data_IF_270722678093
#
_entry.id   IF_270722678093
#
_cell.length_a   1.000
_cell.length_b   1.000
_cell.length_c   1.000
_cell.angle_alpha   90.00
_cell.angle_beta   90.00
_cell.angle_gamma   90.00
#
_symmetry.space_group_name_H-M   'P 1'
#
loop_
_entity.id
_entity.type
_entity.pdbx_description
1 polymer ?
#
# COMPACT_ATOMS: atom_id res chain seq x y z
N UNK A 1 16.30 78.64 -3.88
CA UNK A 1 14.71 78.24 -4.29
C UNK A 1 14.57 77.05 -4.99
N UNK A 2 15.53 77.17 -6.56
CA UNK A 2 15.14 75.98 -7.87
C UNK A 2 16.02 74.21 -7.27
N UNK A 3 16.64 74.41 -5.82
CA UNK A 3 17.43 73.48 -5.40
C UNK A 3 16.70 72.54 -4.75
N UNK A 4 15.26 73.15 -4.17
CA UNK A 4 14.89 72.82 -2.93
C UNK A 4 13.55 71.92 -3.24
N UNK A 5 13.17 72.24 -4.94
CA UNK A 5 11.87 71.81 -5.31
C UNK A 5 12.01 70.74 -6.22
N UNK A 6 13.73 70.90 -6.07
CA UNK A 6 13.86 69.29 -7.47
C UNK A 6 14.52 68.46 -6.24
N UNK A 7 14.55 68.84 -5.14
CA UNK A 7 14.87 67.60 -3.87
C UNK A 7 13.37 67.04 -3.22
N UNK A 8 12.38 67.58 -3.18
CA UNK A 8 11.24 67.72 -2.80
C UNK A 8 10.96 66.81 -3.57
N UNK A 9 10.79 67.26 -4.95
CA UNK A 9 9.92 65.98 -6.43
C UNK A 9 10.56 64.95 -6.22
N UNK A 10 12.15 64.34 -6.04
CA UNK A 10 12.96 63.37 -5.91
C UNK A 10 12.31 62.73 -4.75
N UNK A 11 12.20 63.02 -3.87
CA UNK A 11 11.52 62.21 -2.44
C UNK A 11 9.88 61.90 -2.41
N UNK A 12 8.98 62.51 -3.33
CA UNK A 12 7.60 62.17 -3.89
C UNK A 12 8.16 60.65 -4.17
N UNK A 13 8.48 60.85 -5.66
CA UNK A 13 8.46 59.94 -6.55
C UNK A 13 9.45 58.42 -6.27
N UNK A 14 10.27 58.59 -4.84
CA UNK A 14 10.86 57.51 -4.02
C UNK A 14 9.69 57.01 -2.94
N UNK A 15 8.95 57.64 -2.69
CA UNK A 15 7.85 57.28 -1.73
C UNK A 15 6.81 56.95 -2.53
N UNK A 16 6.41 57.13 -3.30
CA UNK A 16 5.17 56.47 -4.39
C UNK A 16 5.54 54.90 -4.62
N UNK A 17 7.02 54.54 -4.99
CA UNK A 17 7.42 53.42 -5.55
C UNK A 17 7.57 52.32 -4.70
N UNK A 18 7.19 52.47 -3.66
CA UNK A 18 7.12 51.27 -2.35
C UNK A 18 5.93 50.71 -2.38
N UNK A 19 4.46 51.00 -2.69
CA UNK A 19 3.04 50.35 -2.83
C UNK A 19 3.39 49.70 -4.21
N UNK A 20 4.08 48.58 -4.14
CA UNK A 20 4.65 47.53 -5.06
C UNK A 20 3.05 46.22 -4.92
N UNK A 21 2.25 46.26 -5.99
CA UNK A 21 1.47 45.58 -5.31
C UNK A 21 1.66 44.12 -5.26
N UNK A 22 1.43 43.96 -3.67
CA UNK A 22 1.66 42.42 -3.60
C UNK A 22 1.03 41.41 -4.36
N UNK A 23 -0.43 41.88 -4.42
CA UNK A 23 -1.49 41.43 -5.35
C UNK A 23 -1.15 40.88 -6.68
N UNK A 24 0.06 42.05 -7.76
CA UNK A 24 0.08 41.82 -8.88
C UNK A 24 1.41 40.02 -8.64
N UNK A 25 1.98 40.16 -7.79
CA UNK A 25 2.80 38.83 -7.81
C UNK A 25 1.98 37.42 -7.58
N UNK A 26 0.90 38.01 -6.70
CA UNK A 26 0.02 36.78 -6.31
C UNK A 26 -0.89 36.87 -7.20
N UNK A 27 -0.85 36.60 -8.61
CA UNK A 27 -2.11 36.52 -9.28
C UNK A 27 -1.64 34.82 -9.96
N UNK A 28 -2.51 34.09 -9.44
CA UNK A 28 -2.58 32.66 -9.78
C UNK A 28 -3.42 32.56 -11.59
N UNK A 29 -2.31 32.01 -12.01
CA UNK A 29 -2.97 31.72 -13.83
C UNK A 29 -4.25 30.94 -13.37
N UNK A 30 -5.38 31.10 -13.98
CA UNK A 30 -6.61 30.30 -13.73
C UNK A 30 -6.50 29.13 -14.31
N UNK A 31 -5.50 28.67 -15.32
CA UNK A 31 -5.00 27.64 -16.01
C UNK A 31 -3.97 26.92 -15.66
N UNK A 32 -3.78 27.11 -14.22
CA UNK A 32 -2.88 26.71 -12.91
C UNK A 32 -3.68 25.79 -12.65
N UNK A 33 -3.45 24.43 -12.40
CA UNK A 33 -3.78 23.57 -11.01
C UNK A 33 -3.03 23.70 -9.77
N UNK A 34 -3.45 24.88 -9.22
CA UNK A 34 -2.98 24.93 -7.70
C UNK A 34 -3.76 23.72 -7.06
N UNK A 35 -3.24 23.64 -5.82
CA UNK A 35 -3.72 22.70 -4.53
C UNK A 35 -5.29 22.99 -4.25
N UNK A 36 -5.71 24.05 -4.60
CA UNK A 36 -6.93 24.80 -4.08
C UNK A 36 -8.32 23.78 -5.40
N UNK A 37 -7.76 24.21 -6.55
CA UNK A 37 -8.40 23.58 -7.52
C UNK A 37 -8.31 22.40 -7.36
N UNK A 38 -7.62 21.46 -7.10
CA UNK A 38 -7.57 20.08 -7.56
C UNK A 38 -8.55 19.26 -6.44
N UNK A 39 -8.33 20.21 -4.96
CA UNK A 39 -8.85 19.49 -4.05
C UNK A 39 -10.07 19.89 -3.81
N UNK A 40 -10.83 20.79 -4.70
CA UNK A 40 -12.00 21.30 -3.93
C UNK A 40 -12.64 20.62 -5.38
N UNK A 41 -12.06 19.77 -6.39
CA UNK A 41 -12.59 19.26 -7.44
C UNK A 41 -12.79 17.90 -7.08
N UNK A 42 -13.80 16.94 -7.23
CA UNK A 42 -13.86 15.44 -7.25
C UNK A 42 -12.92 14.96 -8.33
N UNK A 43 -13.06 15.35 -9.51
CA UNK A 43 -12.31 14.48 -10.58
C UNK A 43 -11.33 14.33 -10.75
N UNK A 44 -10.29 15.87 -10.23
CA UNK A 44 -9.02 16.54 -9.87
C UNK A 44 -8.54 15.47 -8.59
N UNK A 45 -9.24 15.83 -7.55
CA UNK A 45 -9.08 14.85 -6.46
C UNK A 45 -9.00 13.65 -6.28
N UNK A 46 -9.49 12.94 -7.49
CA UNK A 46 -9.81 11.27 -7.16
C UNK A 46 -8.15 10.89 -8.21
N UNK A 47 -8.04 11.80 -9.31
CA UNK A 47 -6.84 11.47 -9.85
C UNK A 47 -5.82 11.71 -9.01
N UNK A 48 -5.50 12.53 -7.79
CA UNK A 48 -4.43 12.12 -6.82
C UNK A 48 -4.40 11.26 -6.16
N UNK A 49 -5.84 10.55 -5.75
CA UNK A 49 -5.28 9.56 -5.15
C UNK A 49 -5.03 8.06 -6.26
N UNK A 50 -5.89 8.27 -7.57
CA UNK A 50 -5.38 7.06 -8.57
C UNK A 50 -3.59 6.90 -8.39
N UNK A 51 -2.97 8.09 -8.82
CA UNK A 51 -1.31 7.77 -7.84
C UNK A 51 -0.83 7.27 -7.27
N UNK A 52 -1.54 7.15 -5.77
CA UNK A 52 -1.19 6.14 -4.66
C UNK A 52 -1.21 5.35 -5.08
N UNK A 53 -2.42 4.55 -5.36
CA UNK A 53 -2.54 3.12 -5.91
C UNK A 53 -1.85 2.72 -7.40
N UNK A 54 -1.16 3.35 -7.90
CA UNK A 54 -0.71 3.03 -8.77
C UNK A 54 1.03 2.52 -8.34
N UNK A 55 1.19 3.15 -7.73
CA UNK A 55 2.74 2.72 -6.86
C UNK A 55 2.87 1.27 -6.34
N UNK A 56 1.57 0.80 -6.50
CA UNK A 56 1.56 -0.71 -6.11
C UNK A 56 1.67 -1.97 -7.34
N UNK A 57 1.33 -0.94 -7.98
CA UNK A 57 1.30 -1.79 -9.69
C UNK A 57 2.42 -1.52 -10.22
N UNK A 58 3.50 -0.68 -9.80
CA UNK A 58 4.68 -0.55 -10.11
C UNK A 58 5.45 -2.34 -10.24
N UNK A 59 6.40 -2.06 -11.05
CA UNK A 59 6.85 -3.54 -11.34
C UNK A 59 8.05 -3.75 -10.03
N UNK A 60 8.82 -2.90 -9.72
CA UNK A 60 9.75 -2.91 -8.69
C UNK A 60 8.94 -3.88 -7.47
N UNK A 61 7.97 -2.45 -7.14
CA UNK A 61 7.18 -2.51 -5.83
C UNK A 61 7.27 -4.16 -5.70
N UNK A 62 5.87 -4.50 -6.28
CA UNK A 62 5.76 -6.24 -6.77
C UNK A 62 6.31 -7.08 -6.71
N UNK A 63 7.41 -7.05 -7.12
CA UNK A 63 8.11 -8.28 -7.64
C UNK A 63 9.29 -8.04 -6.69
N UNK A 64 9.32 -7.13 -5.78
CA UNK A 64 10.62 -6.82 -4.95
C UNK A 64 9.66 -7.32 -3.52
N UNK A 65 9.14 -6.83 -3.13
CA UNK A 65 8.33 -6.42 -1.70
C UNK A 65 7.42 -8.34 -1.36
N UNK A 66 7.20 -8.86 -2.52
CA UNK A 66 7.29 -10.35 -2.45
C UNK A 66 8.26 -11.27 -1.85
N UNK A 67 9.56 -10.99 -2.23
CA UNK A 67 10.41 -11.83 -1.77
C UNK A 67 11.18 -11.69 -0.19
N UNK A 68 10.39 -10.98 0.50
CA UNK A 68 10.40 -10.41 1.87
C UNK A 68 9.96 -12.17 2.57
N UNK A 69 10.40 -12.76 3.24
CA UNK A 69 9.87 -13.43 3.89
C UNK A 69 9.42 -15.03 3.42
N UNK A 70 10.02 -15.25 2.27
CA UNK A 70 9.18 -16.88 1.90
C UNK A 70 9.86 -17.93 2.20
N UNK A 71 10.65 -18.33 3.29
CA UNK A 71 11.40 -19.48 3.31
C UNK A 71 10.48 -19.45 5.02
N UNK A 72 9.88 -20.19 5.17
CA UNK A 72 8.38 -20.56 6.40
C UNK A 72 8.30 -21.47 6.36
N UNK A 73 7.83 -22.12 7.41
CA UNK A 73 7.38 -23.55 7.72
C UNK A 73 6.29 -24.09 6.81
N UNK A 74 5.71 -23.20 5.88
CA UNK A 74 4.76 -23.28 5.00
C UNK A 74 4.84 -23.24 3.28
N UNK A 75 6.03 -21.93 3.34
CA UNK A 75 6.31 -21.66 2.07
C UNK A 75 8.13 -21.69 1.15
N UNK A 76 8.35 -21.98 0.31
CA UNK A 76 9.80 -21.65 0.21
C UNK A 76 9.92 -21.55 -1.27
N UNK A 77 11.29 -20.64 -1.28
CA UNK A 77 11.61 -20.21 -2.60
C UNK A 77 12.18 -21.37 -3.85
N UNK A 78 11.99 -21.59 -4.81
CA UNK A 78 12.53 -22.72 -5.27
C UNK A 78 14.58 -22.80 -5.79
N UNK A 79 14.64 -21.30 -5.60
CA UNK A 79 15.59 -20.62 -5.82
C UNK A 79 16.59 -20.40 -4.51
N UNK A 80 16.25 -20.78 -3.67
CA UNK A 80 16.89 -20.63 -2.34
C UNK A 80 18.51 -20.59 -2.35
N UNK A 81 18.78 -22.32 -2.77
CA UNK A 81 20.65 -22.32 -3.09
C UNK A 81 20.88 -21.38 -3.57
N UNK A 82 20.93 -20.65 -4.00
CA UNK A 82 21.36 -19.41 -5.62
C UNK A 82 21.96 -18.68 -4.95
N UNK A 83 22.88 -17.84 -5.06
CA UNK A 83 23.54 -16.45 -4.45
C UNK A 83 23.22 -15.49 -5.63
N UNK A 84 21.92 -14.99 -5.61
CA UNK A 84 21.16 -13.74 -6.07
C UNK A 84 20.55 -13.20 -4.92
N UNK A 85 20.23 -11.82 -4.92
CA UNK A 85 19.66 -11.12 -4.04
C UNK A 85 18.09 -11.49 -3.53
N UNK A 86 17.22 -12.14 -4.31
CA UNK A 86 15.97 -12.71 -3.87
C UNK A 86 16.17 -13.78 -2.78
N UNK A 87 16.95 -14.54 -3.37
CA UNK A 87 17.41 -15.78 -2.38
C UNK A 87 17.89 -15.82 -0.86
N UNK A 88 18.85 -14.38 -1.09
CA UNK A 88 19.14 -13.28 -0.10
C UNK A 88 18.06 -12.97 1.06
N UNK A 89 16.82 -12.16 0.22
CA UNK A 89 15.80 -12.00 1.23
C UNK A 89 14.89 -13.21 1.85
N UNK A 90 14.45 -14.62 0.91
CA UNK A 90 13.89 -15.30 0.81
C UNK A 90 14.52 -16.32 2.25
N UNK A 91 16.06 -16.12 2.52
CA UNK A 91 16.56 -17.15 3.61
C UNK A 91 17.03 -15.98 4.57
N UNK A 92 16.40 -14.92 4.68
CA UNK A 92 16.57 -13.52 5.85
C UNK A 92 18.37 -13.49 6.09
N UNK A 93 19.09 -13.46 4.81
CA UNK A 93 20.49 -13.01 4.68
C UNK A 93 20.76 -11.76 3.81
N UNK A 94 19.62 -10.87 3.94
CA UNK A 94 19.96 -9.58 3.07
C UNK A 94 21.04 -8.51 3.94
N UNK A 95 21.87 -8.29 2.96
CA UNK A 95 23.06 -7.62 3.21
C UNK A 95 22.92 -5.78 2.32
N UNK A 96 23.63 -4.60 2.86
CA UNK A 96 23.49 -3.82 2.23
C UNK A 96 23.78 -3.59 0.80
N UNK A 97 24.24 -4.82 0.32
CA UNK A 97 24.38 -4.60 -1.05
C UNK A 97 23.42 -5.25 -1.71
N UNK A 98 22.44 -5.88 -1.34
CA UNK A 98 21.24 -6.31 -1.81
C UNK A 98 20.40 -5.91 -3.22
N UNK A 99 20.60 -6.24 -4.23
CA UNK A 99 19.82 -5.10 -4.95
C UNK A 99 18.40 -5.49 -5.73
N UNK A 100 17.62 -6.15 -4.74
CA UNK A 100 16.02 -6.08 -4.77
C UNK A 100 15.62 -4.79 -3.59
N UNK A 101 16.52 -4.60 -2.58
CA UNK A 101 16.48 -3.42 -1.34
C UNK A 101 17.09 -2.02 -1.89
N UNK A 102 18.03 -2.21 -2.79
CA UNK A 102 19.24 -1.39 -3.01
C UNK A 102 18.53 0.14 -3.15
N UNK A 103 18.41 1.11 -2.56
CA UNK A 103 17.95 2.46 -2.65
C UNK A 103 19.35 3.15 -3.82
N UNK A 104 19.94 2.72 -4.57
CA UNK A 104 20.78 3.74 -5.40
C UNK A 104 20.04 3.51 -6.75
N UNK A 105 19.09 2.69 -7.26
CA UNK A 105 18.61 2.84 -8.86
C UNK A 105 16.83 3.42 -8.00
N UNK A 106 16.70 4.54 -9.11
CA UNK A 106 15.97 5.54 -9.41
C UNK A 106 14.48 4.35 -9.40
N UNK A 107 14.57 3.19 -9.55
CA UNK A 107 13.54 2.27 -9.73
C UNK A 107 13.15 0.92 -8.42
N UNK A 108 14.03 1.72 -7.24
CA UNK A 108 14.14 0.99 -6.02
C UNK A 108 12.53 1.22 -4.91
N UNK A 109 12.49 -0.16 -4.46
CA UNK A 109 11.22 -0.31 -3.85
C UNK A 109 10.77 0.84 -2.40
N UNK A 110 12.18 1.33 -1.97
CA UNK A 110 12.42 2.13 -0.57
C UNK A 110 11.82 3.79 -1.52
N UNK A 111 12.09 3.90 -2.38
CA UNK A 111 11.47 5.33 -3.06
C UNK A 111 10.40 5.47 -3.37
N UNK A 112 9.88 4.14 -4.42
CA UNK A 112 9.10 3.63 -4.85
C UNK A 112 7.54 4.00 -2.96
N UNK A 113 7.63 3.73 -2.14
CA UNK A 113 7.17 3.89 -1.25
C UNK A 113 7.02 4.87 -0.78
N UNK A 114 8.34 5.76 -0.41
CA UNK A 114 8.23 6.97 -0.10
C UNK A 114 7.32 8.00 -1.27
N UNK A 115 7.36 7.87 -2.18
CA UNK A 115 6.78 8.43 -3.18
C UNK A 115 5.15 8.32 -3.16
N UNK A 116 4.91 7.29 -3.08
CA UNK A 116 3.37 6.86 -2.23
C UNK A 116 2.95 7.85 -0.88
N UNK A 117 3.55 7.92 0.15
CA UNK A 117 3.55 8.32 0.97
C UNK A 117 3.52 9.75 0.73
N UNK A 118 4.49 10.49 0.40
CA UNK A 118 4.55 12.40 -0.30
C UNK A 118 3.52 12.31 -1.20
N UNK A 119 2.70 11.69 -1.86
CA UNK A 119 1.72 11.86 -2.40
C UNK A 119 0.40 11.56 -1.67
N UNK A 120 0.33 10.94 -0.80
CA UNK A 120 -0.80 10.34 0.54
C UNK A 120 -0.88 11.78 0.97
N UNK A 121 0.46 12.35 1.87
CA UNK A 121 0.48 13.19 2.79
C UNK A 121 -0.10 14.35 1.85
N UNK A 122 0.15 15.12 1.14
CA UNK A 122 -0.18 15.87 0.09
C UNK A 122 -1.67 15.81 -0.16
N UNK A 123 -1.85 14.83 -0.58
CA UNK A 123 -3.81 14.47 -0.58
C UNK A 123 -4.41 14.71 0.48
N UNK A 124 -3.86 14.57 1.46
CA UNK A 124 -4.47 14.57 3.26
C UNK A 124 -4.33 16.35 3.15
N UNK A 125 -2.97 16.57 3.09
CA UNK A 125 -3.46 18.16 3.51
C UNK A 125 -4.35 18.98 2.75
N UNK A 126 -4.62 18.45 1.02
CA UNK A 126 -5.12 19.26 0.10
C UNK A 126 -6.41 19.05 0.11
N UNK A 127 -6.81 18.21 0.62
CA UNK A 127 -8.47 17.27 0.95
C UNK A 127 -8.99 18.29 2.09
N UNK A 128 -8.06 18.07 3.43
CA UNK A 128 -8.84 18.74 4.41
C UNK A 128 -8.91 20.28 4.20
N UNK A 129 -7.98 21.03 3.58
CA UNK A 129 -7.58 22.25 3.54
C UNK A 129 -8.55 22.88 2.83
N UNK A 130 -9.06 22.00 1.15
CA UNK A 130 -10.16 22.73 0.31
C UNK A 130 -10.80 21.50 -0.27
N UNK A 131 -11.29 20.75 0.35
CA UNK A 131 -12.57 20.12 0.07
C UNK A 131 -13.38 20.20 0.89
N UNK A 132 -14.63 20.08 -0.12
CA UNK A 132 -16.01 20.01 0.88
C UNK A 132 -16.27 18.71 1.75
N UNK A 133 -16.20 18.08 2.64
CA UNK A 133 -15.95 17.32 3.58
C UNK A 133 -17.29 16.72 4.11
N UNK A 134 -18.84 17.56 3.71
CA UNK A 134 -19.51 17.28 3.38
C UNK A 134 -20.31 16.19 2.54
N UNK A 135 -19.60 16.09 1.34
CA UNK A 135 -20.03 15.25 0.14
C UNK A 135 -19.46 14.22 0.60
N UNK A 136 -19.81 12.99 0.39
CA UNK A 136 -19.68 11.48 0.38
C UNK A 136 -18.08 10.99 -0.20
N UNK A 137 -18.58 11.38 -1.62
CA UNK A 137 -16.89 10.77 -2.27
C UNK A 137 -15.86 11.97 -2.34
N UNK A 138 -15.81 13.09 -1.92
CA UNK A 138 -14.25 13.60 -1.10
C UNK A 138 -14.24 13.21 0.14
N UNK A 139 -15.17 12.69 1.22
CA UNK A 139 -14.77 12.01 2.54
C UNK A 139 -14.16 11.06 2.09
N UNK A 140 -14.53 9.81 1.34
CA UNK A 140 -14.35 8.73 0.64
C UNK A 140 -12.75 8.58 -0.25
N UNK A 141 -12.38 10.16 -0.41
CA UNK A 141 -11.06 10.35 -1.23
C UNK A 141 -10.02 10.52 -0.17
N UNK A 142 -10.51 11.05 1.47
CA UNK A 142 -9.71 11.24 2.42
C UNK A 142 -9.77 10.37 2.92
N UNK A 143 -10.55 9.30 3.12
CA UNK A 143 -10.40 7.82 4.02
C UNK A 143 -9.44 7.32 3.26
N UNK A 144 -9.59 7.01 1.78
CA UNK A 144 -8.35 6.51 0.82
C UNK A 144 -7.06 6.83 1.05
N UNK A 145 -6.99 8.06 1.39
CA UNK A 145 -5.29 9.10 1.41
C UNK A 145 -4.97 8.28 2.41
N UNK A 146 -5.95 8.58 3.52
CA UNK A 146 -5.46 7.74 4.70
C UNK A 146 -5.10 6.45 5.34
N UNK A 147 -5.86 5.24 4.59
CA UNK A 147 -5.10 3.94 4.47
C UNK A 147 -4.94 3.68 3.67
N UNK A 148 -4.19 4.08 2.32
CA UNK A 148 -2.71 3.64 1.55
C UNK A 148 -1.91 4.49 1.99
N UNK A 149 -1.57 5.69 3.19
CA UNK A 149 -0.55 6.10 3.63
C UNK A 149 -0.33 4.44 4.61
N UNK A 150 -1.32 4.31 5.05
CA UNK A 150 -1.06 3.21 6.27
C UNK A 150 -0.26 2.06 5.62
N UNK A 151 -0.95 1.93 4.92
CA UNK A 151 -1.04 0.62 3.94
C UNK A 151 0.93 0.56 3.36
N UNK A 152 1.03 1.58 2.79
CA UNK A 152 2.48 2.21 2.35
C UNK A 152 3.38 2.00 3.69
N UNK A 153 3.44 2.36 4.87
CA UNK A 153 3.95 2.43 5.69
C UNK A 153 4.29 1.42 6.37
N UNK A 154 2.83 0.27 6.44
CA UNK A 154 2.96 -0.91 7.22
C UNK A 154 4.61 -1.77 6.53
N UNK A 155 3.92 -1.47 4.83
CA UNK A 155 4.74 -2.26 4.08
C UNK A 155 6.47 -1.87 4.14
N UNK A 156 6.76 -0.80 4.46
CA UNK A 156 7.61 -0.08 4.38
C UNK A 156 8.73 -0.55 6.38
N UNK A 157 7.65 -0.59 7.02
CA UNK A 157 7.87 -1.03 8.48
C UNK A 157 8.53 -2.68 8.32
N UNK A 158 7.52 -3.14 7.27
CA UNK A 158 7.84 -4.71 7.67
C UNK A 158 9.18 -5.53 6.80
N UNK A 159 9.45 -4.27 6.17
CA UNK A 159 10.97 -4.22 4.95
C UNK A 159 11.89 -4.07 5.66
N UNK A 160 11.85 -2.77 6.57
CA UNK A 160 12.75 -2.34 7.06
C UNK A 160 12.83 -2.07 8.79
N UNK A 161 11.62 -2.25 9.02
CA UNK A 161 11.92 -2.60 10.66
C UNK A 161 11.62 -0.40 10.93
N UNK A 162 12.56 0.02 11.70
CA UNK A 162 12.60 1.50 12.02
C UNK A 162 13.13 2.26 10.84
N UNK A 163 12.36 2.94 10.14
CA UNK A 163 12.28 4.06 9.20
C UNK A 163 11.75 5.83 9.44
N UNK A 164 12.28 6.69 8.76
CA UNK A 164 11.87 8.13 8.52
C UNK A 164 10.42 8.28 8.62
N UNK A 165 10.17 9.06 9.22
CA UNK A 165 8.22 9.32 10.14
C UNK A 165 8.48 10.72 9.06
N UNK A 166 7.61 10.67 7.54
CA UNK A 166 7.60 11.22 7.24
C UNK A 166 5.91 11.30 6.78
N UNK A 167 4.99 11.81 8.23
CA UNK A 167 4.22 12.36 8.29
C UNK A 167 3.04 13.48 7.72
N UNK A 168 3.83 14.23 7.15
CA UNK A 168 3.33 15.32 6.51
C UNK A 168 4.11 15.44 5.45
N UNK A 169 4.26 16.22 4.22
CA UNK A 169 4.54 16.60 2.84
C UNK A 169 5.80 17.28 2.97
N UNK A 170 6.80 17.51 2.44
CA UNK A 170 8.21 17.62 1.81
C UNK A 170 8.49 18.75 2.13
N UNK A 171 9.27 19.09 2.82
CA UNK A 171 9.28 20.90 3.06
C UNK A 171 11.13 20.97 3.46
N UNK A 172 11.35 22.20 3.50
CA UNK A 172 12.48 22.56 3.55
C UNK A 172 13.04 22.19 5.40
N UNK A 173 12.15 21.98 6.26
CA UNK A 173 12.32 21.53 7.44
C UNK A 173 12.61 20.00 7.58
N UNK A 174 11.66 19.40 6.91
CA UNK A 174 11.50 18.12 7.12
C UNK A 174 12.08 16.99 5.93
N UNK A 175 12.68 18.01 5.35
CA UNK A 175 13.35 16.85 3.73
C UNK A 175 14.54 15.86 4.61
N UNK A 176 14.92 16.15 5.44
CA UNK A 176 16.16 15.53 6.20
C UNK A 176 15.85 14.85 7.22
N UNK A 177 15.02 13.83 7.24
CA UNK A 177 14.59 12.90 8.62
C UNK A 177 15.54 11.97 9.04
N UNK A 178 15.91 11.48 10.02
CA UNK A 178 16.78 10.20 10.76
C UNK A 178 15.76 9.14 10.79
N UNK A 179 16.20 7.96 11.09
CA UNK A 179 15.02 6.92 11.67
C UNK A 179 14.60 7.40 12.62
N UNK A 180 13.02 6.80 12.86
CA UNK A 180 12.21 6.82 14.29
C UNK A 180 12.06 5.67 14.35
N UNK A 181 11.74 5.88 15.74
CA UNK A 181 11.06 4.45 15.95
C UNK A 181 9.76 4.61 15.62
N UNK A 182 8.96 2.63 15.11
CA UNK A 182 8.36 2.48 14.39
C UNK A 182 7.10 2.80 15.32
N UNK A 183 7.06 2.85 16.68
CA UNK A 183 5.97 3.49 17.37
C UNK A 183 5.45 4.74 17.01
N UNK A 184 6.02 5.73 16.48
CA UNK A 184 5.82 7.24 16.46
C UNK A 184 4.59 6.96 15.18
N UNK A 185 5.32 5.83 14.01
CA UNK A 185 4.33 5.65 12.78
C UNK A 185 3.20 4.66 13.61
N UNK A 186 3.33 4.14 13.82
CA UNK A 186 1.89 2.91 14.12
C UNK A 186 0.78 3.76 15.28
N UNK A 187 1.13 4.94 15.94
CA UNK A 187 0.40 5.37 16.95
C UNK A 187 -0.61 6.52 15.25
N UNK A 188 0.38 7.12 14.70
CA UNK A 188 -0.43 8.15 13.62
C UNK A 188 -1.25 6.74 12.52
N UNK A 189 -0.88 6.11 12.20
CA UNK A 189 -1.57 5.34 11.46
C UNK A 189 -3.10 4.35 11.76
N UNK A 190 -2.35 4.48 13.39
CA UNK A 190 -4.15 3.78 14.07
C UNK A 190 -4.90 5.13 14.11
N UNK A 191 -4.46 6.53 14.53
CA UNK A 191 -5.30 7.62 14.49
C UNK A 191 -5.54 7.75 12.86
N UNK A 192 -5.02 7.57 11.82
CA UNK A 192 -5.23 7.80 10.33
C UNK A 192 -6.35 6.53 10.02
N UNK A 193 -6.62 5.30 10.35
CA UNK A 193 -7.70 4.40 10.13
C UNK A 193 -8.83 4.74 10.88
N UNK A 194 -8.51 5.04 12.08
CA UNK A 194 -9.87 5.31 13.04
C UNK A 194 -10.84 6.27 12.42
N UNK A 195 -10.05 7.47 11.31
CA UNK A 195 -10.62 8.55 11.22
C UNK A 195 -11.43 8.05 9.70
N UNK A 196 -10.31 7.33 9.23
CA UNK A 196 -10.44 6.45 7.56
C UNK A 196 -12.01 5.62 7.72
N UNK A 197 -12.09 4.60 8.60
CA UNK A 197 -13.09 4.10 9.08
C UNK A 197 -14.52 4.90 9.23
N UNK A 198 -14.37 6.28 9.39
CA UNK A 198 -15.57 6.85 9.78
C UNK A 198 -16.25 7.96 8.55
N UNK A 199 -15.33 7.85 7.52
CA UNK A 199 -15.07 8.56 6.01
C UNK A 199 -15.42 7.79 5.30
N UNK A 200 -15.07 6.50 5.02
CA UNK A 200 -15.29 5.83 3.98
C UNK A 200 -16.60 5.01 3.58
N UNK A 201 -16.95 4.32 2.58
CA UNK A 201 -18.40 4.21 2.79
C UNK A 201 -18.00 2.74 2.78
N UNK A 202 -19.28 1.66 2.92
CA UNK A 202 -19.53 0.74 3.09
C UNK A 202 -19.21 0.07 1.10
N UNK A 203 -19.09 -0.79 1.18
CA UNK A 203 -19.05 -1.76 -0.20
C UNK A 203 -20.42 -1.41 -0.68
N UNK A 204 -20.28 -0.75 -2.03
CA UNK A 204 -21.31 -1.06 -2.90
C UNK A 204 -22.55 0.50 -2.30
N UNK A 205 -21.89 1.06 -1.19
CA UNK A 205 -22.66 2.56 -1.45
C UNK A 205 -22.49 3.79 -1.81
N UNK A 206 -21.23 3.90 -2.44
CA UNK A 206 -20.71 4.45 -3.41
C UNK A 206 -20.06 3.85 -4.82
N UNK A 207 -19.92 4.63 -5.78
CA UNK A 207 -19.11 4.10 -7.46
C UNK A 207 -17.89 4.16 -6.99
N UNK A 208 -17.38 4.32 -5.58
CA UNK A 208 -15.95 4.58 -5.75
C UNK A 208 -15.66 2.43 -4.74
N UNK A 209 -16.52 2.42 -4.13
CA UNK A 209 -16.90 0.72 -3.35
C UNK A 209 -17.36 0.09 -4.25
N UNK A 210 -17.73 -0.02 -4.95
CA UNK A 210 -18.35 -1.29 -6.00
C UNK A 210 -17.60 -2.34 -6.16
N UNK A 211 -16.26 -2.02 -6.10
CA UNK A 211 -15.06 -3.56 -6.28
C UNK A 211 -14.12 -3.13 -5.51
N UNK A 212 -13.57 -4.28 -5.54
CA UNK A 212 -12.65 -4.83 -3.90
C UNK A 212 -11.25 -4.09 -4.47
N UNK A 213 -11.09 -3.23 -5.45
CA UNK A 213 -9.69 -2.43 -6.00
C UNK A 213 -9.84 -1.28 -5.61
N UNK A 214 -10.61 -0.56 -4.48
CA UNK A 214 -10.61 0.13 -4.22
C UNK A 214 -11.01 0.51 -2.78
N UNK A 215 -10.13 1.20 -1.68
CA UNK A 215 -10.57 1.04 -0.04
C UNK A 215 -12.38 1.46 0.41
N UNK A 216 -12.12 0.49 0.72
CA UNK A 216 -14.05 0.56 1.42
C UNK A 216 -13.61 0.58 2.72
N UNK A 217 -14.97 0.67 3.44
CA UNK A 217 -14.64 0.36 5.21
C UNK A 217 -14.62 -0.27 5.67
N UNK A 218 -15.02 -1.85 5.06
CA UNK A 218 -14.99 -3.14 5.71
C UNK A 218 -13.35 -3.39 5.33
N UNK A 219 -12.48 -2.93 4.86
CA UNK A 219 -10.72 -3.23 4.52
C UNK A 219 -10.45 -2.16 5.62
N UNK A 220 -11.21 -0.72 5.47
CA UNK A 220 -10.38 0.19 6.66
C UNK A 220 -10.44 -0.54 8.18
N UNK A 221 -11.39 -1.29 8.47
CA UNK A 221 -11.63 -1.51 9.97
C UNK A 221 -11.18 -3.21 9.97
N UNK A 222 -11.18 -3.94 8.90
CA UNK A 222 -9.95 -5.43 8.69
C UNK A 222 -8.42 -4.70 8.95
N UNK A 223 -8.19 -3.34 8.53
CA UNK A 223 -6.72 -3.08 8.01
C UNK A 223 -6.16 -2.48 9.49
N UNK A 224 -7.31 -1.77 10.49
CA UNK A 224 -7.28 -1.11 11.42
C UNK A 224 -6.51 -2.01 12.74
N UNK A 225 -7.67 -3.25 12.67
CA UNK A 225 -7.70 -4.87 13.61
C UNK A 225 -5.99 -5.06 13.68
N UNK A 226 -5.24 -5.53 12.10
CA UNK A 226 -3.76 -5.70 11.45
C UNK A 226 -2.64 -5.42 12.21
N UNK A 227 -2.92 -3.40 12.20
CA UNK A 227 -2.36 -2.79 12.57
C UNK A 227 -1.77 -2.24 14.23
N UNK A 228 -2.91 -2.64 14.66
CA UNK A 228 -2.89 -2.69 16.20
C UNK A 228 -2.47 -3.83 16.91
N UNK A 229 -3.07 -5.60 15.86
CA UNK A 229 -1.93 -6.26 16.54
C UNK A 229 -0.69 -6.49 16.15
N UNK A 230 -0.12 -5.88 15.04
CA UNK A 230 1.11 -5.79 14.66
C UNK A 230 1.92 -5.03 15.75
N UNK A 231 1.58 -3.61 16.31
CA UNK A 231 1.91 -2.93 16.73
C UNK A 231 2.07 -2.40 18.25
N UNK A 232 1.20 -3.98 18.42
CA UNK A 232 1.26 -4.64 19.95
C UNK A 232 2.38 -5.78 20.34
N UNK A 233 2.65 -5.94 19.06
CA UNK A 233 3.52 -7.36 18.75
C UNK A 233 4.75 -6.70 19.16
N UNK A 234 5.51 -8.17 19.40
CA UNK A 234 7.18 -8.39 19.16
C UNK A 234 7.86 -7.54 17.74
N UNK A 235 8.73 -6.81 18.23
CA UNK A 235 9.47 -6.45 17.32
C UNK A 235 11.09 -6.52 17.33
N UNK A 236 11.95 -6.17 16.67
CA UNK A 236 13.29 -5.91 16.89
C UNK A 236 13.34 -4.64 16.67
N UNK A 237 13.85 -3.92 17.82
CA UNK A 237 14.52 -2.48 17.68
C UNK A 237 15.22 -1.99 17.35
N UNK A 238 15.49 -0.82 17.27
CA UNK A 238 16.96 0.12 17.32
C UNK A 238 18.26 -0.60 17.81
N UNK A 239 17.90 -0.99 18.99
CA UNK A 239 18.75 -1.25 19.91
C UNK A 239 19.23 -2.73 19.51
N UNK A 240 17.95 -3.69 18.71
CA UNK A 240 18.70 -5.03 18.42
C UNK A 240 18.16 -6.05 19.20
N UNK A 241 17.14 -5.16 20.47
CA UNK A 241 16.60 -6.23 21.23
C UNK A 241 15.59 -6.77 20.67
N UNK A 242 14.26 -7.92 20.34
CA UNK A 242 13.00 -8.36 20.18
C UNK A 242 12.40 -8.25 21.55
N UNK A 243 11.61 -6.97 21.07
CA UNK A 243 10.15 -6.89 22.57
C UNK A 243 9.24 -6.05 21.96
N UNK A 244 8.42 -6.02 22.70
CA UNK A 244 6.97 -5.81 22.81
C UNK A 244 7.43 -3.40 22.89
N UNK A 245 7.03 -2.88 22.49
CA UNK A 245 6.90 -1.37 22.90
C UNK A 245 6.98 -1.51 24.28
N UNK A 246 7.43 -0.16 24.32
CA UNK A 246 7.38 0.25 26.07
C UNK A 246 6.21 1.84 25.79
N UNK A 247 5.58 1.91 24.63
CA UNK A 247 4.63 2.98 24.74
C UNK A 247 3.52 2.53 25.25
N UNK A 248 2.78 2.78 26.01
CA UNK A 248 1.59 2.61 27.10
C UNK A 248 0.23 2.45 25.98
N UNK A 249 0.44 3.47 24.89
CA UNK A 249 -0.75 3.71 23.97
C UNK A 249 -0.38 2.37 23.40
N UNK A 250 0.55 1.65 22.84
CA UNK A 250 0.99 0.70 22.43
C UNK A 250 0.42 -0.82 22.65
N UNK A 251 0.38 -1.00 24.34
CA UNK A 251 0.20 -1.66 24.57
C UNK A 251 -1.37 -2.78 24.16
N UNK A 252 -1.22 -4.04 24.48
CA UNK A 252 -2.06 -4.69 24.11
C UNK A 252 -3.40 -4.45 24.61
N UNK A 253 -3.19 -3.97 26.13
CA UNK A 253 -4.56 -3.67 26.80
C UNK A 253 -5.19 -2.37 26.25
N UNK A 254 -4.37 -1.72 25.29
CA UNK A 254 -5.04 -0.59 24.17
C UNK A 254 -5.78 -0.99 23.35
N UNK A 255 -4.55 -1.72 21.91
CA UNK A 255 -4.66 -2.24 21.35
C UNK A 255 -5.51 -3.16 20.71
N UNK A 256 -5.81 -4.01 21.28
CA UNK A 256 -6.62 -5.38 21.31
C UNK A 256 -8.34 -4.99 21.63
N UNK A 257 -8.83 -4.16 22.11
CA UNK A 257 -10.25 -3.97 22.10
C UNK A 257 -10.86 -3.48 21.25
N UNK A 258 -9.30 -2.70 20.73
CA UNK A 258 -9.73 -1.62 19.20
C UNK A 258 -9.81 -2.81 18.10
N UNK A 259 -9.12 -3.62 18.18
CA UNK A 259 -9.18 -4.71 17.01
C UNK A 259 -9.87 -5.55 17.10
N UNK A 260 -10.36 -5.63 18.10
CA UNK A 260 -11.26 -6.89 18.61
C UNK A 260 -12.87 -5.62 17.92
N UNK A 261 -13.09 -4.65 18.47
CA UNK A 261 -14.43 -4.27 17.92
C UNK A 261 -14.62 -3.71 16.47
N UNK A 262 -13.21 -3.62 15.83
CA UNK A 262 -12.80 -3.43 14.25
C UNK A 262 -13.75 -5.04 13.82
N UNK A 263 -12.71 -6.08 14.07
CA UNK A 263 -13.49 -7.07 13.69
C UNK A 263 -14.57 -7.07 13.80
N UNK A 264 -15.16 -7.04 15.00
CA UNK A 264 -17.15 -7.57 15.33
C UNK A 264 -17.88 -6.43 14.32
N UNK A 265 -17.36 -5.41 13.90
CA UNK A 265 -18.06 -4.41 12.96
C UNK A 265 -18.17 -5.22 11.94
N UNK A 266 -17.24 -5.54 11.22
CA UNK A 266 -16.78 -6.39 9.78
C UNK A 266 -18.20 -7.93 10.22
N UNK A 267 -17.94 -8.29 11.00
CA UNK A 267 -18.41 -9.07 11.29
C UNK A 267 -20.08 -9.50 11.59
N UNK A 268 -20.55 -8.29 12.16
CA UNK A 268 -22.43 -7.86 12.11
C UNK A 268 -22.79 -7.34 11.05
N UNK A 269 -21.61 -7.44 9.71
CA UNK A 269 -22.20 -7.16 8.55
C UNK A 269 -22.24 -8.20 7.42
N UNK A 270 -22.16 -9.57 8.04
CA UNK A 270 -22.08 -10.67 7.40
C UNK A 270 -23.60 -10.73 6.25
N UNK A 271 -23.76 -11.29 5.47
CA UNK A 271 -24.31 -11.04 4.28
C UNK A 271 -25.22 -9.59 3.94
N UNK A 272 -24.63 -8.28 4.45
CA UNK A 272 -25.08 -7.22 4.31
C UNK A 272 -23.66 -6.56 3.00
N UNK A 273 -22.49 -6.29 3.52
CA UNK A 273 -21.56 -5.38 3.05
C UNK A 273 -20.39 -6.93 2.83
N UNK A 274 -20.30 -7.47 3.70
CA UNK A 274 -19.64 -9.04 3.35
C UNK A 274 -19.98 -10.15 3.62
N UNK A 275 -19.56 -11.44 2.44
CA UNK A 275 -19.91 -13.10 2.96
C UNK A 275 -19.08 -14.14 2.51
N UNK A 276 -18.76 -14.73 3.59
CA UNK A 276 -17.98 -16.06 3.15
C UNK A 276 -18.00 -16.62 2.01
N UNK A 277 -17.23 -17.11 1.15
CA UNK A 277 -17.80 -17.85 -0.08
C UNK A 277 -18.15 -19.07 1.02
N UNK A 278 -19.20 -20.56 0.01
CA UNK A 278 -19.70 -21.33 0.09
C UNK A 278 -18.19 -22.68 -0.07
N UNK A 279 -17.63 -22.10 -1.08
CA UNK A 279 -16.37 -22.90 -1.64
C UNK A 279 -14.83 -22.08 -1.60
N UNK A 280 -14.03 -22.86 -0.77
CA UNK A 280 -13.08 -22.11 -0.71
C UNK A 280 -12.11 -22.05 -2.40
N UNK A 281 -12.23 -23.10 -2.65
CA UNK A 281 -11.78 -22.67 -4.35
C UNK A 281 -12.18 -21.77 -4.97
N UNK A 282 -13.74 -21.29 -4.54
CA UNK A 282 -14.28 -19.54 -5.42
C UNK A 282 -13.58 -18.50 -5.53
N UNK A 283 -12.95 -18.57 -3.77
CA UNK A 283 -11.63 -17.04 -3.49
C UNK A 283 -10.65 -16.94 -4.72
N UNK A 284 -10.40 -17.93 -4.97
CA UNK A 284 -9.33 -18.18 -6.33
C UNK A 284 -9.13 -17.81 -6.94
N UNK A 285 -10.57 -18.70 -7.91
CA UNK A 285 -10.70 -19.06 -9.22
C UNK A 285 -11.73 -17.56 -9.84
N UNK A 286 -12.01 -16.75 -9.65
CA UNK A 286 -12.69 -15.31 -9.62
C UNK A 286 -11.25 -14.70 -9.98
N UNK A 287 -10.71 -14.92 -9.27
CA UNK A 287 -9.52 -13.91 -9.24
C UNK A 287 -8.00 -13.88 -10.40
N UNK A 288 -8.29 -14.90 -10.49
CA UNK A 288 -6.21 -15.65 -11.81
C UNK A 288 -7.34 -15.86 -12.76
N UNK A 289 -7.93 -16.46 -13.30
CA UNK A 289 -8.51 -17.48 -14.45
C UNK A 289 -9.55 -15.96 -15.35
N UNK A 290 -10.65 -15.82 -14.85
CA UNK A 290 -11.29 -14.70 -15.53
C UNK A 290 -10.44 -13.30 -16.12
N UNK A 291 -9.59 -12.74 -15.01
CA UNK A 291 -9.18 -11.78 -15.98
C UNK A 291 -10.54 -10.54 -14.75
N UNK A 292 -11.30 -10.64 -14.21
CA UNK A 292 -13.20 -10.34 -13.92
C UNK A 292 -12.43 -9.16 -12.59
N UNK A 293 -12.88 -7.90 -12.44
CA UNK A 293 -12.85 -7.07 -11.31
C UNK A 293 -13.40 -7.96 -9.93
N UNK A 294 -13.41 -8.19 -8.86
CA UNK A 294 -14.18 -8.92 -8.33
C UNK A 294 -15.45 -7.39 -7.76
N UNK A 295 -16.12 -8.07 -7.62
CA UNK A 295 -17.30 -6.86 -6.95
C UNK A 295 -17.01 -6.99 -5.83
N UNK A 296 -17.54 -5.76 -4.44
CA UNK A 296 -17.11 -5.29 -3.30
C UNK A 296 -18.56 -6.30 -3.19
N UNK A 297 -18.60 -6.54 -1.67
CA UNK A 297 -19.31 -7.28 -0.45
C UNK A 297 -19.07 -8.67 -0.22
N UNK A 298 -18.28 -9.53 -0.87
CA UNK A 298 -17.82 -11.00 -0.86
C UNK A 298 -16.52 -10.77 0.32
N UNK A 299 -15.65 -12.00 0.53
CA UNK A 299 -14.92 -11.86 0.97
C UNK A 299 -14.12 -11.72 1.07
N UNK A 300 -13.64 -11.29 -0.39
CA UNK A 300 -12.34 -10.52 -0.67
C UNK A 300 -12.20 -8.90 0.05
N UNK A 301 -12.16 -8.09 1.17
CA UNK A 301 -12.36 -6.98 1.21
C UNK A 301 -11.51 -5.74 -0.14
N UNK A 302 -10.22 -6.29 -0.34
CA UNK A 302 -9.37 -5.20 -0.88
C UNK A 302 -8.17 -5.89 -1.64
N UNK A 303 -8.27 -5.74 -3.22
CA UNK A 303 -6.85 -6.24 -3.92
C UNK A 303 -6.19 -5.10 -4.84
N UNK A 304 -5.12 -5.31 -5.00
CA UNK A 304 -4.18 -4.55 -6.00
C UNK A 304 -4.79 -5.15 -7.21
N UNK A 305 -5.57 -4.50 -7.63
CA UNK A 305 -5.78 -4.85 -9.12
C UNK A 305 -4.93 -4.91 -10.37
N UNK A 306 -4.25 -5.58 -11.20
CA UNK A 306 -3.23 -5.43 -11.80
C UNK A 306 -3.50 -5.88 -13.57
N UNK A 307 -3.47 -5.10 -14.48
CA UNK A 307 -3.80 -5.21 -15.84
C UNK A 307 -3.23 -6.09 -16.52
N UNK A 308 -3.86 -6.41 -18.04
CA UNK A 308 -3.00 -7.76 -18.33
C UNK A 308 -1.77 -7.70 -18.86
N UNK A 309 -1.38 -6.34 -18.83
CA UNK A 309 0.20 -5.51 -19.48
C UNK A 309 1.26 -6.99 -18.62
N UNK A 310 1.80 -7.82 -19.67
CA UNK A 310 2.72 -8.77 -18.86
C UNK A 310 4.15 -8.24 -18.06
N UNK A 311 4.27 -6.99 -18.79
CA UNK A 311 5.48 -6.14 -17.82
C UNK A 311 4.56 -5.61 -16.50
N UNK A 312 3.57 -5.49 -15.95
CA UNK A 312 3.19 -5.31 -15.22
C UNK A 312 2.37 -6.16 -14.03
N UNK A 313 2.33 -7.22 -14.18
CA UNK A 313 1.52 -8.24 -12.97
C UNK A 313 3.13 -9.84 -13.53
N UNK A 314 3.32 -10.08 -11.95
CA UNK A 314 4.36 -11.00 -11.78
C UNK A 314 4.18 -12.11 -11.03
N UNK A 315 2.83 -11.73 -10.09
CA UNK A 315 2.48 -12.40 -8.46
C UNK A 315 2.08 -14.08 -9.46
N UNK A 316 0.98 -14.44 -10.09
CA UNK A 316 0.65 -15.49 -10.94
C UNK A 316 2.28 -16.07 -11.61
N UNK A 317 3.23 -15.50 -12.46
CA UNK A 317 4.51 -16.21 -12.62
C UNK A 317 4.98 -16.32 -11.33
N UNK A 318 5.15 -15.66 -10.23
CA UNK A 318 5.96 -16.08 -8.98
C UNK A 318 4.97 -17.43 -8.42
N UNK A 319 3.84 -17.53 -7.64
CA UNK A 319 2.99 -18.56 -7.43
C UNK A 319 2.30 -19.83 -8.68
N UNK A 320 2.10 -19.39 -9.53
CA UNK A 320 1.34 -20.13 -10.41
C UNK A 320 1.64 -21.55 -10.81
N UNK A 321 1.16 -21.93 -11.15
CA UNK A 321 1.34 -23.38 -11.45
C UNK A 321 2.96 -23.76 -12.57
N UNK A 322 3.63 -24.05 -12.56
CA UNK A 322 5.11 -24.19 -13.09
C UNK A 322 4.39 -24.05 -14.74
N UNK A 323 4.73 -23.53 -15.75
CA UNK A 323 4.93 -23.61 -17.10
C UNK A 323 6.25 -22.94 -17.74
N UNK A 324 6.50 -23.79 -18.16
CA UNK A 324 8.04 -22.78 -18.49
C UNK A 324 8.31 -23.00 -20.34
N UNK A 325 7.56 -23.39 -20.84
CA UNK A 325 7.10 -23.33 -22.10
C UNK A 325 5.96 -23.00 -23.11
N UNK A 326 5.73 -22.18 -23.87
CA UNK A 326 4.27 -22.17 -24.57
C UNK A 326 4.54 -23.26 -25.64
N UNK A 327 3.03 -23.16 -25.44
CA UNK A 327 2.21 -24.46 -26.36
C UNK A 327 0.97 -24.27 -26.66
N UNK A 328 0.18 -24.81 -26.93
CA UNK A 328 -1.26 -25.00 -27.36
C UNK A 328 -2.23 -24.22 -25.99
N UNK A 329 -1.99 -24.82 -24.72
CA UNK A 329 -2.65 -24.27 -23.64
C UNK A 329 -2.59 -22.75 -23.42
N UNK A 330 -1.15 -22.31 -22.97
CA UNK A 330 -1.05 -20.72 -23.01
C UNK A 330 0.02 -20.27 -23.74
N UNK A 331 0.14 -19.42 -23.67
CA UNK A 331 1.71 -18.76 -24.17
C UNK A 331 1.94 -18.02 -22.89
N UNK A 332 1.16 -18.14 -21.89
CA UNK A 332 1.83 -17.23 -20.77
C UNK A 332 2.88 -17.96 -19.50
N UNK A 333 3.54 -17.49 -20.07
CA UNK A 333 5.19 -18.66 -18.82
C UNK A 333 4.84 -18.56 -17.21
N UNK A 334 4.44 -18.98 -16.30
CA UNK A 334 4.60 -19.26 -15.28
C UNK A 334 5.63 -19.92 -14.51
N UNK A 335 6.56 -19.08 -13.76
CA UNK A 335 8.13 -20.27 -12.69
C UNK A 335 7.70 -20.77 -11.93
N UNK A 336 6.66 -20.47 -11.11
CA UNK A 336 6.36 -21.67 -9.68
C UNK A 336 7.47 -21.44 -8.85
N UNK A 337 8.35 -20.10 -8.45
CA UNK A 337 9.42 -19.50 -8.17
C UNK A 337 8.65 -19.52 -6.62
N UNK A 338 7.66 -19.38 -5.97
CA UNK A 338 7.46 -19.40 -4.36
C UNK A 338 6.22 -20.61 -4.51
N UNK A 339 6.38 -21.43 -3.32
CA UNK A 339 5.34 -22.82 -3.53
C UNK A 339 5.09 -23.11 -2.11
N UNK A 340 3.78 -24.06 -2.04
CA UNK A 340 4.34 -25.02 -0.81
C UNK A 340 5.91 -25.80 -0.25
N UNK A 341 5.70 -25.87 1.06
CA UNK A 341 6.78 -27.06 1.46
C UNK A 341 6.23 -28.63 1.14
N UNK A 342 6.94 -28.87 1.30
CA UNK A 342 6.36 -30.11 1.48
C UNK A 342 5.61 -30.81 2.48
N UNK A 343 6.14 -30.51 3.42
CA UNK A 343 5.35 -30.55 4.79
C UNK A 343 4.22 -30.21 5.11
N UNK A 344 3.88 -29.11 4.40
CA UNK A 344 2.47 -28.36 4.52
C UNK A 344 1.38 -29.51 3.72
N UNK A 345 1.76 -29.60 2.13
CA UNK A 345 1.30 -30.76 1.49
C UNK A 345 0.75 -32.19 2.46
N UNK A 346 1.55 -32.41 3.16
CA UNK A 346 1.25 -33.93 3.62
C UNK A 346 0.70 -33.48 5.49
N UNK A 347 0.91 -32.56 5.48
CA UNK A 347 0.24 -32.21 7.04
C UNK A 347 -1.26 -31.77 7.04
N UNK A 348 -2.16 -31.56 5.45
CA UNK A 348 -3.11 -31.47 5.18
C UNK A 348 -3.56 -33.23 5.17
N UNK A 349 -5.04 -32.71 6.40
CA UNK A 349 -5.93 -34.18 6.29
C UNK A 349 -6.06 -34.44 4.89
N UNK A 350 -6.39 -35.78 4.17
CA UNK A 350 -7.08 -36.02 2.84
C UNK A 350 -8.35 -35.77 2.83
N UNK A 351 -8.90 -35.40 3.73
CA UNK A 351 -10.65 -34.56 3.86
C UNK A 351 -10.91 -33.15 3.64
N UNK A 352 -9.17 -32.67 4.07
CA UNK A 352 -9.44 -31.10 3.71
C UNK A 352 -9.17 -30.51 2.60
N UNK A 353 -10.53 -30.55 2.09
CA UNK A 353 -10.21 -29.84 0.41
C UNK A 353 -9.45 -28.71 0.08
N UNK A 354 -9.10 -27.84 0.90
CA UNK A 354 -8.41 -26.69 0.87
C UNK A 354 -7.01 -27.28 0.49
N UNK A 355 -6.29 -28.08 1.21
CA UNK A 355 -5.07 -28.53 -0.21
C UNK A 355 -4.71 -29.07 -1.28
N UNK A 356 -5.78 -29.29 -2.06
CA UNK A 356 -5.66 -29.69 -3.09
C UNK A 356 -5.60 -28.15 -4.07
N UNK A 357 -6.21 -27.34 -3.63
CA UNK A 357 -6.50 -25.87 -3.95
C UNK A 357 -5.17 -24.96 -3.68
N UNK A 358 -4.46 -25.25 -2.67
CA UNK A 358 -3.48 -24.13 -1.89
C UNK A 358 -2.32 -25.26 -2.86
N UNK A 359 -2.00 -26.68 -2.71
CA UNK A 359 -1.06 -26.92 -3.35
C UNK A 359 -1.25 -27.87 -4.11
N UNK A 360 0.04 -27.29 -5.27
CA UNK A 360 -0.35 -27.89 -6.94
C UNK A 360 0.73 -28.84 -6.52
N UNK A 361 0.67 -30.04 -6.88
CA UNK A 361 1.70 -31.71 -7.20
C UNK A 361 2.31 -31.52 -8.49
N UNK A 362 1.92 -30.92 -9.56
CA UNK A 362 2.04 -31.46 -11.15
C UNK A 362 2.75 -29.92 -11.40
N UNK A 363 3.46 -29.74 -12.70
CA UNK A 363 3.47 -29.02 -13.36
C UNK A 363 2.85 -29.70 -14.89
N UNK A 364 2.76 -28.07 -15.79
CA UNK A 364 2.66 -28.24 -17.22
C UNK A 364 4.34 -28.17 -17.75
N UNK A 365 4.22 -28.96 -19.14
CA UNK A 365 5.54 -29.06 -19.52
C UNK A 365 5.42 -29.74 -20.97
N UNK A 366 4.71 -29.05 -22.06
CA UNK A 366 4.75 -28.96 -23.60
C UNK A 366 3.66 -29.47 -23.97
N UNK A 367 2.45 -29.15 -22.94
CA UNK A 367 1.21 -29.31 -22.95
C UNK A 367 1.05 -30.66 -22.47
N UNK A 368 1.78 -31.29 -21.36
CA UNK A 368 1.27 -32.31 -20.66
C UNK A 368 1.73 -32.49 -19.61
N UNK A 369 0.93 -32.40 -18.44
CA UNK A 369 0.69 -32.59 -16.79
C UNK A 369 2.06 -33.40 -16.43
N UNK A 370 2.87 -33.49 -15.69
CA UNK A 370 3.92 -34.00 -14.81
C UNK A 370 4.02 -33.82 -13.40
N UNK A 371 3.96 -34.92 -12.92
CA UNK A 371 4.44 -34.25 -11.42
C UNK A 371 5.50 -33.36 -10.88
N UNK A 372 5.68 -32.48 -10.38
CA UNK A 372 6.68 -31.64 -9.61
C UNK A 372 7.55 -32.68 -8.60
N UNK A 373 8.91 -32.66 -8.94
CA UNK A 373 9.14 -33.05 -7.94
C UNK A 373 9.55 -32.00 -6.61
N UNK A 374 9.43 -32.55 -5.71
CA UNK A 374 10.15 -32.07 -4.34
C UNK A 374 11.51 -32.01 -4.16
N UNK A 375 12.38 -30.98 -4.57
CA UNK A 375 13.77 -30.87 -3.85
C UNK A 375 13.98 -30.60 -2.84
#
# INVERSE_FOLDING_TARGET
>A
MKNILFKSLAAVVLLGGLSSCSDFLDQSSPSSLDGKNIFSNYEYAQGTIANIYQEFGEQNYRARAIWYGYNTDIEIFSGSDKADGKADLATYNAGVGNDQMNVTTGTDLWAKIYAAIERANLAIEGLRENADLTDANMKQLLGEALTLRALHYVDLINMWGDVPARLTSLNADNMYSGREDRDVIYKQLIIDLQEAQNLCAWPNELDATKTVERVNKVFVKGFLARVCLQAAGYAQRLDGANRLSTDPELSKEKLYPIALQACKDVMDQEGNYVALKSNFEDIFNNNGISGDIINAGSESLFEIGYSNNPARGRIMYTFGIKHTTADNMTTMLQGSQVGPTPTLYFDYSVKDLRRDVTCCPFQWTKGVQTLQSFK
#
